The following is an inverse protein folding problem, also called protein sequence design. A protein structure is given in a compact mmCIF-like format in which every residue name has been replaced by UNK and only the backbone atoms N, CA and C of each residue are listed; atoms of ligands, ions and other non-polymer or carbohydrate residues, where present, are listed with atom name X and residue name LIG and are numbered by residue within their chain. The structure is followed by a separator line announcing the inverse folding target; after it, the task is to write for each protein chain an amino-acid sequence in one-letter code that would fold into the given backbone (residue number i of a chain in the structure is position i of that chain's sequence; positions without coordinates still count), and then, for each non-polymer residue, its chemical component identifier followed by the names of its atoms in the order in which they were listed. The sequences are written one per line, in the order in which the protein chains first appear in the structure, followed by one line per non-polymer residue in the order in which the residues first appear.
data_IF_914689051048
#
_entry.id   IF_914689051048
#
_cell.length_a   1.000
_cell.length_b   1.000
_cell.length_c   1.000
_cell.angle_alpha   90.00
_cell.angle_beta   90.00
_cell.angle_gamma   90.00
#
_symmetry.space_group_name_H-M   'P 1'
#
loop_
_entity.id
_entity.type
_entity.pdbx_description
1 polymer ?
#
# COMPACT_ATOMS: atom_id res chain seq x y z
N UNK A 1 9.37 -14.86 -26.67
CA UNK A 1 8.84 -13.99 -26.02
C UNK A 1 10.64 -13.95 -25.26
N UNK A 2 11.22 -12.81 -25.16
CA UNK A 2 12.48 -12.75 -24.39
C UNK A 2 12.31 -12.89 -23.05
N UNK A 3 13.34 -13.60 -22.80
CA UNK A 3 13.78 -14.11 -21.02
C UNK A 3 13.99 -12.65 -20.11
N UNK A 4 14.51 -11.85 -21.36
CA UNK A 4 15.24 -10.31 -20.77
C UNK A 4 14.09 -9.77 -19.73
N UNK A 5 13.13 -9.61 -20.60
CA UNK A 5 11.47 -9.29 -20.38
C UNK A 5 11.07 -9.18 -18.85
N UNK A 6 10.71 -11.03 -19.18
CA UNK A 6 10.20 -11.73 -17.99
C UNK A 6 11.08 -11.92 -16.55
N UNK A 7 12.47 -11.71 -16.70
CA UNK A 7 13.58 -11.43 -15.66
C UNK A 7 13.20 -9.71 -15.24
N UNK A 8 13.11 -8.74 -16.08
CA UNK A 8 12.98 -7.80 -15.69
C UNK A 8 11.92 -7.51 -14.63
N UNK A 9 10.88 -8.08 -15.61
CA UNK A 9 9.34 -8.00 -14.45
C UNK A 9 9.17 -8.26 -13.18
N UNK A 10 10.33 -9.48 -13.23
CA UNK A 10 10.34 -10.66 -11.92
C UNK A 10 10.86 -9.45 -11.04
N UNK A 11 12.01 -8.82 -11.33
CA UNK A 11 13.01 -7.97 -10.34
C UNK A 11 12.05 -6.93 -9.83
N UNK A 12 10.60 -6.38 -10.94
CA UNK A 12 10.39 -5.21 -10.23
C UNK A 12 9.23 -5.90 -9.61
N UNK A 13 8.76 -7.14 -9.28
CA UNK A 13 7.71 -7.75 -8.89
C UNK A 13 8.21 -8.18 -7.24
N UNK A 14 9.54 -7.83 -7.34
CA UNK A 14 10.71 -8.32 -5.76
C UNK A 14 10.71 -7.02 -5.41
N UNK A 15 10.99 -5.50 -6.08
CA UNK A 15 11.45 -4.46 -5.49
C UNK A 15 10.34 -4.27 -5.12
N UNK A 16 8.70 -4.32 -5.60
CA UNK A 16 7.73 -3.80 -4.96
C UNK A 16 7.18 -4.64 -3.86
N UNK A 17 7.47 -5.93 -3.77
CA UNK A 17 7.34 -6.61 -2.31
C UNK A 17 8.25 -6.26 -1.42
N UNK A 18 9.69 -5.99 -1.69
CA UNK A 18 11.13 -5.26 -0.49
C UNK A 18 10.20 -4.49 -0.36
N UNK A 19 9.85 -3.26 -1.02
CA UNK A 19 9.01 -1.89 -0.60
C UNK A 19 8.03 -2.11 0.29
N UNK A 20 7.04 -2.96 0.23
CA UNK A 20 5.95 -2.75 1.19
C UNK A 20 6.24 -3.98 2.10
N UNK A 21 7.22 -4.24 2.19
CA UNK A 21 7.98 -5.10 3.94
C UNK A 21 7.37 -6.68 3.85
N UNK A 22 6.89 -7.33 2.76
CA UNK A 22 6.49 -8.71 2.61
C UNK A 22 7.41 -9.62 2.48
N UNK A 23 6.96 -10.56 2.86
CA UNK A 23 7.63 -12.23 2.20
C UNK A 23 6.58 -12.39 1.38
N UNK A 24 7.64 -13.60 0.78
CA UNK A 24 6.73 -13.96 -0.61
C UNK A 24 5.11 -14.28 -0.14
N UNK A 25 5.40 -15.40 0.72
CA UNK A 25 4.22 -16.09 1.03
C UNK A 25 3.19 -14.93 1.26
N UNK A 26 3.47 -13.75 2.08
CA UNK A 26 2.11 -13.09 2.47
C UNK A 26 2.10 -11.85 1.22
N UNK A 27 2.68 -11.93 0.60
CA UNK A 27 2.34 -11.15 -1.28
C UNK A 27 1.35 -12.12 -2.04
N UNK A 28 1.26 -13.18 -1.92
CA UNK A 28 1.10 -14.54 -2.47
C UNK A 28 -0.68 -14.57 -1.49
N UNK A 29 -0.61 -14.47 -0.72
CA UNK A 29 -2.16 -14.58 0.00
C UNK A 29 -2.55 -13.24 -0.01
N UNK A 30 -2.32 -12.17 -0.68
CA UNK A 30 -3.00 -10.80 -0.79
C UNK A 30 -3.58 -10.84 -2.44
N UNK A 31 -2.94 -11.83 -2.65
CA UNK A 31 -3.44 -11.81 -4.20
C UNK A 31 -4.18 -12.91 -4.53
N UNK A 32 -4.36 -13.47 -3.72
CA UNK A 32 -4.82 -15.17 -3.41
C UNK A 32 -4.01 -16.20 -4.61
N UNK A 33 -2.57 -16.09 -4.50
CA UNK A 33 -1.54 -17.27 -4.99
C UNK A 33 -1.29 -17.72 -4.04
N UNK A 34 -0.14 -18.55 -4.63
CA UNK A 34 0.88 -19.33 -3.65
C UNK A 34 1.88 -18.72 -3.86
N UNK A 35 2.98 -19.04 -2.52
CA UNK A 35 4.37 -18.17 -2.51
C UNK A 35 5.31 -19.21 -3.67
N UNK A 36 5.05 -20.36 -4.07
CA UNK A 36 5.63 -20.65 -5.39
C UNK A 36 4.97 -20.40 -6.40
N UNK A 37 4.23 -19.95 -7.03
CA UNK A 37 3.73 -18.68 -7.55
C UNK A 37 4.62 -17.57 -7.64
N UNK A 38 5.15 -16.72 -6.69
CA UNK A 38 5.89 -15.91 -6.48
C UNK A 38 6.91 -16.32 -6.77
N UNK A 39 7.44 -17.13 -6.30
CA UNK A 39 8.75 -17.42 -6.64
C UNK A 39 9.43 -17.63 -8.04
N UNK A 40 8.20 -18.60 -8.77
CA UNK A 40 8.06 -17.59 -10.35
C UNK A 40 8.68 -17.05 -10.95
N UNK A 41 7.48 -16.23 -10.63
CA UNK A 41 7.50 -14.92 -11.05
C UNK A 41 8.48 -14.11 -10.92
N UNK A 42 8.79 -14.03 -9.68
CA UNK A 42 10.54 -13.22 -9.65
C UNK A 42 11.93 -13.61 -9.87
N UNK A 43 11.70 -14.89 -10.33
CA UNK A 43 13.09 -15.76 -11.28
C UNK A 43 13.05 -15.68 -12.84
N UNK A 44 11.64 -14.78 -12.76
CA UNK A 44 11.53 -14.62 -14.66
C UNK A 44 11.03 -16.10 -15.13
N UNK A 45 10.91 -17.00 -14.47
CA UNK A 45 10.33 -18.60 -15.11
C UNK A 45 8.96 -18.96 -15.80
N UNK A 46 8.09 -17.91 -14.78
CA UNK A 46 6.37 -17.15 -15.55
C UNK A 46 6.62 -16.09 -15.36
N UNK A 47 5.83 -15.47 -16.75
CA UNK A 47 5.13 -14.63 -16.40
C UNK A 47 3.84 -14.21 -15.70
N UNK A 48 3.04 -13.32 -14.81
CA UNK A 48 2.20 -13.30 -14.44
C UNK A 48 1.02 -12.80 -16.02
N UNK A 49 -0.34 -13.52 -15.67
CA UNK A 49 -1.20 -13.30 -16.55
C UNK A 49 -1.67 -11.25 -16.45
N UNK A 50 -2.10 -10.77 -17.64
CA UNK A 50 -2.80 -9.52 -17.57
C UNK A 50 -4.11 -8.96 -16.26
N UNK A 51 -4.80 -10.22 -15.70
CA UNK A 51 -5.89 -10.20 -14.86
C UNK A 51 -4.61 -10.34 -13.65
N UNK A 52 -3.52 -11.06 -13.47
CA UNK A 52 -2.66 -10.94 -11.94
C UNK A 52 -2.09 -9.60 -12.29
N UNK A 53 -1.76 -9.02 -12.84
CA UNK A 53 -1.05 -7.63 -13.00
C UNK A 53 -2.25 -6.57 -13.08
N UNK A 54 -3.54 -6.72 -13.02
CA UNK A 54 -4.42 -6.00 -12.75
C UNK A 54 -4.58 -6.35 -11.28
N UNK A 55 -4.81 -7.42 -10.79
CA UNK A 55 -5.12 -7.59 -10.05
C UNK A 55 -4.08 -7.01 -8.31
N UNK A 56 -2.73 -6.94 -8.83
CA UNK A 56 -1.30 -6.61 -7.77
C UNK A 56 -1.51 -4.64 -7.93
N UNK A 57 -2.35 -4.70 -9.06
CA UNK A 57 -2.03 -2.97 -8.98
C UNK A 57 -3.36 -2.80 -8.12
N UNK A 58 -4.24 -3.48 -8.29
CA UNK A 58 -5.26 -2.95 -7.65
C UNK A 58 -5.17 -3.31 -6.37
N UNK A 59 -4.56 -4.30 -5.65
CA UNK A 59 -4.05 -4.24 -4.34
C UNK A 59 -3.59 -3.53 -3.38
N UNK A 60 -2.42 -3.28 -4.10
CA UNK A 60 -1.15 -2.20 -3.52
C UNK A 60 -1.14 -0.67 -4.59
N UNK A 61 -2.21 -0.41 -4.94
CA UNK A 61 -2.16 1.08 -5.54
C UNK A 61 -0.95 0.93 -6.08
N UNK A 62 -0.41 0.06 -7.24
CA UNK A 62 0.87 -0.09 -8.27
C UNK A 62 0.28 0.91 -9.71
N UNK A 63 1.25 1.63 -9.77
CA UNK A 63 1.32 2.13 -11.14
C UNK A 63 1.47 1.05 -12.46
N UNK A 64 0.06 0.54 -12.92
CA UNK A 64 0.62 -0.85 -14.39
C UNK A 64 1.66 -0.16 -14.91
N UNK A 65 2.07 0.90 -15.58
CA UNK A 65 2.99 1.29 -16.53
C UNK A 65 4.31 0.85 -15.88
N UNK A 66 4.54 1.52 -15.12
CA UNK A 66 6.01 0.95 -13.77
C UNK A 66 5.94 -0.29 -13.39
N UNK A 67 4.46 -1.46 -12.93
CA UNK A 67 5.05 -2.63 -13.49
C UNK A 67 5.72 -3.46 -14.09
N UNK A 68 4.65 -3.49 -15.81
CA UNK A 68 4.86 -3.30 -16.49
C UNK A 68 6.16 -3.01 -17.98
N UNK A 69 6.35 -2.29 -17.69
CA UNK A 69 7.42 -1.10 -18.29
C UNK A 69 8.53 -0.38 -17.76
N UNK A 70 8.48 -0.25 -15.98
CA UNK A 70 9.79 0.45 -15.44
C UNK A 70 9.26 1.75 -15.84
N UNK A 71 8.35 2.06 -16.39
CA UNK A 71 8.26 3.63 -16.66
C UNK A 71 7.61 4.28 -15.58
N UNK A 72 7.87 5.38 -15.42
CA UNK A 72 7.15 6.10 -13.93
C UNK A 72 7.51 5.50 -12.80
N UNK A 73 6.69 5.88 -11.44
CA UNK A 73 6.55 5.80 -10.42
C UNK A 73 6.20 4.99 -9.72
N UNK A 74 6.49 3.63 -9.00
CA UNK A 74 5.99 2.39 -8.26
C UNK A 74 4.84 2.80 -8.10
N UNK A 75 4.43 3.64 -7.68
CA UNK A 75 2.80 3.90 -6.60
C UNK A 75 2.23 5.26 -7.71
N UNK A 76 0.62 5.15 -7.63
CA UNK A 76 -0.12 5.40 -8.22
C UNK A 76 -0.08 7.05 -7.02
N UNK A 77 -0.20 8.21 -7.34
CA UNK A 77 -0.36 9.46 -6.53
C UNK A 77 -1.78 8.72 -5.67
N UNK A 78 -1.80 8.95 -4.16
CA UNK A 78 -3.08 9.22 -3.60
C UNK A 78 -3.35 10.35 -3.03
N UNK A 79 -5.06 10.83 -2.92
CA UNK A 79 -5.53 11.75 -2.33
C UNK A 79 -5.02 12.15 -1.08
N UNK A 80 -4.89 13.69 -0.65
CA UNK A 80 -5.06 14.22 0.85
C UNK A 80 -6.19 12.97 1.69
N UNK A 81 -7.17 12.95 1.17
CA UNK A 81 -8.30 12.37 2.36
C UNK A 81 -7.91 10.71 2.26
N UNK A 82 -7.29 10.20 1.21
CA UNK A 82 -6.82 8.84 1.27
C UNK A 82 -6.13 8.75 2.18
N UNK A 83 -4.83 9.63 1.83
CA UNK A 83 -3.32 9.49 2.82
C UNK A 83 -3.78 9.98 4.36
N UNK A 84 -4.82 10.35 4.77
CA UNK A 84 -5.24 10.60 6.42
C UNK A 84 -6.34 9.31 6.66
N UNK A 85 -7.19 8.72 5.54
CA UNK A 85 -7.31 7.86 5.79
C UNK A 85 -6.53 6.61 6.36
N UNK A 86 -5.14 6.31 5.41
CA UNK A 86 -4.12 5.70 6.11
C UNK A 86 -3.59 5.93 7.17
N UNK A 87 -3.81 6.92 7.19
CA UNK A 87 -2.76 7.40 9.04
C UNK A 87 -3.89 6.80 10.36
N UNK A 88 -5.01 7.87 9.68
CA UNK A 88 -6.18 7.10 10.81
C UNK A 88 -5.83 5.92 11.38
N UNK A 89 -6.10 4.97 10.25
CA UNK A 89 -6.15 3.55 9.77
C UNK A 89 -4.96 2.72 10.88
N UNK A 90 -4.09 3.63 10.70
CA UNK A 90 -2.39 3.06 11.35
C UNK A 90 -2.64 3.44 12.49
N UNK A 91 -3.08 4.58 13.51
CA UNK A 91 -3.70 4.58 14.50
C UNK A 91 -4.44 3.78 15.30
N UNK A 92 -5.56 3.48 14.95
CA UNK A 92 -6.40 2.98 15.48
C UNK A 92 -6.19 1.26 15.51
N UNK A 93 -4.89 0.68 14.00
CA UNK A 93 -5.55 -0.71 13.72
C UNK A 93 -4.13 -1.58 14.92
N UNK A 94 -3.34 -0.20 15.43
CA UNK A 94 -2.09 -0.85 16.13
C UNK A 94 -2.45 -0.94 17.72
N UNK A 95 -3.53 -0.71 17.94
CA UNK A 95 -4.35 -0.13 19.34
C UNK A 95 -4.20 -0.82 20.50
N UNK A 96 -3.59 0.62 21.39
CA UNK A 96 -4.19 0.31 22.71
C UNK A 96 -5.62 0.84 22.83
N UNK A 97 -5.90 1.01 24.00
CA UNK A 97 -7.31 1.43 24.43
C UNK A 97 -7.21 2.96 24.37
N UNK A 98 -6.40 3.60 24.84
CA UNK A 98 -6.04 5.19 25.23
C UNK A 98 -6.56 5.58 23.16
N UNK A 99 -5.88 5.19 22.59
CA UNK A 99 -5.83 5.87 21.20
C UNK A 99 -6.95 5.54 20.25
N UNK A 100 -7.36 4.33 20.57
CA UNK A 100 -9.14 3.89 19.73
C UNK A 100 -9.83 5.12 20.64
N UNK A 101 -10.01 5.49 21.92
CA UNK A 101 -10.73 6.04 22.49
C UNK A 101 -10.07 7.89 21.99
N UNK A 102 -9.42 8.00 22.33
CA UNK A 102 -8.77 9.38 21.37
C UNK A 102 -9.59 9.50 20.19
N UNK A 103 -10.01 8.49 19.40
CA UNK A 103 -9.98 8.72 17.98
C UNK A 103 -11.56 9.28 18.18
N UNK A 104 -12.50 7.90 18.82
CA UNK A 104 -13.46 8.36 18.98
C UNK A 104 -13.64 9.82 19.68
N UNK A 105 -13.14 10.15 20.81
CA UNK A 105 -13.57 11.54 21.31
C UNK A 105 -13.53 12.82 20.49
N UNK A 106 -12.34 12.92 19.30
CA UNK A 106 -11.84 13.48 18.62
C UNK A 106 -13.50 13.67 17.30
N UNK A 107 -13.67 12.35 16.90
CA UNK A 107 -14.70 12.13 15.95
C UNK A 107 -15.97 12.60 16.29
N UNK A 108 -16.33 13.14 17.77
CA UNK A 108 -17.23 13.17 18.16
C UNK A 108 -17.60 15.14 18.67
N UNK A 109 -16.50 15.57 18.43
CA UNK A 109 -16.09 17.38 18.79
C UNK A 109 -17.18 17.45 17.77
N UNK A 110 -17.88 18.99 18.11
CA UNK A 110 -19.16 19.78 17.51
C UNK A 110 -17.95 20.83 16.71
N UNK A 111 -17.85 21.41 15.60
CA UNK A 111 -17.66 22.72 15.11
C UNK A 111 -17.15 23.48 15.94
N UNK A 112 -17.58 24.42 17.29
CA UNK A 112 -16.92 25.04 18.06
C UNK A 112 -15.95 24.43 18.76
N UNK A 113 -16.15 23.16 19.24
CA UNK A 113 -14.96 22.46 20.05
C UNK A 113 -13.66 22.12 19.41
N UNK A 114 -13.92 21.59 18.10
CA UNK A 114 -12.83 21.87 17.01
C UNK A 114 -12.12 23.24 16.80
N UNK A 115 -12.70 24.06 16.56
CA UNK A 115 -12.39 25.25 16.73
C UNK A 115 -11.19 25.61 18.08
N UNK A 116 -11.89 25.61 18.88
CA UNK A 116 -11.36 25.75 20.46
C UNK A 116 -10.04 24.99 20.59
N UNK A 117 -10.25 23.77 19.98
CA UNK A 117 -9.22 22.62 19.90
C UNK A 117 -8.16 22.99 18.83
N UNK A 118 -8.20 23.90 17.79
CA UNK A 118 -7.80 24.30 17.02
C UNK A 118 -6.75 25.67 17.25
N UNK A 119 -7.18 26.46 18.33
CA UNK A 119 -7.04 27.55 18.85
C UNK A 119 -5.71 27.14 19.65
N UNK A 120 -5.93 26.32 20.60
CA UNK A 120 -5.22 25.51 21.48
C UNK A 120 -3.67 25.10 21.22
N UNK A 121 -3.85 24.48 19.99
CA UNK A 121 -2.93 24.13 19.55
C UNK A 121 -1.72 24.63 18.49
N UNK A 122 -2.96 25.79 17.91
CA UNK A 122 -2.04 26.79 17.81
C UNK A 122 -1.31 28.05 18.27
N UNK A 123 -1.89 28.28 19.52
CA UNK A 123 -0.88 28.62 20.79
C UNK A 123 0.58 27.68 21.11
N UNK A 124 0.60 26.21 20.60
CA UNK A 124 1.55 25.54 21.13
C UNK A 124 2.97 25.46 20.41
N UNK A 125 4.03 26.35 20.74
CA UNK A 125 4.72 26.40 20.06
C UNK A 125 6.54 25.93 20.32
#
# INVERSE_FOLDING_TARGET
MDNTENISFGLRIKDLRKTLEMTQSDFAVRIGLTQNTITKYETGLRSPSNQIVISICREFNVNEDWLRTGNGDMFNPISEDEELDLYVGRISGGADEFKKNLIKTLCKLSEDEWDALKKIISEMK
#
